data_IF_970458661429
#
_entry.id   IF_970458661429
#
_cell.length_a   1.000
_cell.length_b   1.000
_cell.length_c   1.000
_cell.angle_alpha   90.00
_cell.angle_beta   90.00
_cell.angle_gamma   90.00
#
_symmetry.space_group_name_H-M   'P 1'
#
loop_
_entity.id
_entity.type
_entity.pdbx_description
1 polymer ?
#
# COMPACT_ATOMS: atom_id res chain seq x y z
N UNK A 1 12.03 -31.47 13.38
CA UNK A 1 11.24 -30.82 12.61
C UNK A 1 9.63 -30.85 13.09
N UNK A 2 9.51 -29.06 13.69
CA UNK A 2 8.27 -28.51 14.71
C UNK A 2 7.32 -28.88 13.31
N UNK A 3 6.11 -29.53 13.49
CA UNK A 3 5.06 -29.12 13.07
C UNK A 3 4.61 -28.10 13.34
N UNK A 4 4.47 -26.96 12.53
CA UNK A 4 3.77 -25.73 12.50
C UNK A 4 1.96 -26.25 12.78
N UNK A 5 1.67 -25.40 13.59
CA UNK A 5 0.44 -25.62 14.08
C UNK A 5 -0.86 -25.42 13.04
N UNK A 6 -2.15 -26.18 13.19
CA UNK A 6 -2.66 -25.74 11.64
C UNK A 6 -3.26 -24.27 11.49
N UNK A 7 -2.80 -23.80 12.49
CA UNK A 7 -3.53 -22.05 12.55
C UNK A 7 -2.50 -21.48 11.96
N UNK A 8 -1.17 -21.45 12.28
CA UNK A 8 -0.46 -20.75 11.50
C UNK A 8 -0.06 -21.75 9.72
N UNK A 9 0.01 -22.83 9.82
CA UNK A 9 -0.44 -23.11 8.69
C UNK A 9 -1.65 -22.67 7.70
N UNK A 10 -2.44 -22.21 8.17
CA UNK A 10 -3.49 -21.64 7.49
C UNK A 10 -3.52 -20.19 7.01
N UNK A 11 -2.35 -19.53 8.14
CA UNK A 11 -2.30 -18.06 7.73
C UNK A 11 -1.07 -18.10 6.74
N UNK A 12 -0.20 -18.64 7.05
CA UNK A 12 0.77 -19.07 5.98
C UNK A 12 0.05 -19.47 4.42
N UNK A 13 -0.64 -20.51 3.87
CA UNK A 13 -1.16 -20.81 2.76
C UNK A 13 -2.06 -19.71 2.76
N UNK A 14 -3.08 -18.65 3.30
CA UNK A 14 -3.92 -17.35 2.69
C UNK A 14 -2.89 -16.56 2.45
N UNK A 15 -1.33 -16.26 2.92
CA UNK A 15 -0.99 -15.47 2.85
C UNK A 15 -0.45 -15.90 0.72
N UNK A 16 0.24 -17.27 1.05
CA UNK A 16 1.17 -17.54 -0.46
C UNK A 16 -0.45 -17.33 -1.15
N UNK A 17 -1.81 -17.29 -1.01
CA UNK A 17 -2.62 -17.70 -1.84
C UNK A 17 -2.83 -16.15 -2.62
N UNK A 18 -3.08 -14.89 -1.59
CA UNK A 18 -2.91 -13.43 -2.06
C UNK A 18 -1.86 -13.35 -2.61
N UNK A 19 -0.23 -13.33 -2.59
CA UNK A 19 0.69 -13.39 -3.47
C UNK A 19 0.34 -13.80 -4.92
N UNK A 20 0.02 -15.21 -4.86
CA UNK A 20 -0.41 -15.48 -6.39
C UNK A 20 -1.33 -15.09 -6.78
N UNK A 21 -2.57 -14.25 -6.02
CA UNK A 21 -3.65 -13.58 -7.02
C UNK A 21 -3.05 -12.10 -7.00
N UNK A 22 -2.25 -11.70 -6.46
CA UNK A 22 -1.70 -10.16 -6.65
C UNK A 22 -0.18 -10.12 -8.10
N UNK A 23 0.57 -11.47 -8.24
CA UNK A 23 0.69 -11.95 -9.73
C UNK A 23 -0.21 -12.13 -10.66
N UNK A 24 -1.41 -13.12 -10.40
CA UNK A 24 -2.01 -13.33 -11.70
C UNK A 24 -2.81 -12.11 -12.18
N UNK A 25 -3.18 -11.19 -11.18
CA UNK A 25 -3.95 -9.52 -11.64
C UNK A 25 -2.68 -9.01 -12.33
N UNK A 26 -1.29 -8.70 -12.02
CA UNK A 26 -0.42 -8.09 -12.30
C UNK A 26 -0.20 -8.60 -14.12
N UNK A 27 -0.27 -10.02 -14.12
CA UNK A 27 -0.41 -11.03 -15.46
C UNK A 27 -1.30 -10.10 -16.38
N UNK A 28 -2.77 -10.19 -15.76
CA UNK A 28 -3.80 -9.51 -16.59
C UNK A 28 -3.79 -8.36 -16.80
N UNK A 29 -4.02 -7.40 -16.02
CA UNK A 29 -2.59 -5.82 -16.71
C UNK A 29 -2.06 -5.82 -18.17
N UNK A 30 -0.48 -6.82 -17.25
CA UNK A 30 0.45 -6.47 -18.55
C UNK A 30 0.16 -7.06 -19.92
N UNK A 31 -0.66 -8.00 -19.53
CA UNK A 31 -1.29 -8.82 -21.70
C UNK A 31 -2.74 -7.92 -21.81
N UNK A 32 -2.62 -7.38 -21.05
CA UNK A 32 -3.16 -5.92 -21.98
C UNK A 32 -2.78 -4.76 -22.28
N UNK A 33 -1.42 -4.75 -22.04
CA UNK A 33 -0.48 -3.35 -21.82
C UNK A 33 -0.05 -3.09 -23.45
N UNK A 34 0.30 -2.17 -23.63
CA UNK A 34 0.74 -1.75 -25.38
C UNK A 34 2.41 -1.85 -24.87
N UNK A 35 3.10 -2.11 -25.91
CA UNK A 35 4.87 -2.23 -26.39
C UNK A 35 5.41 -1.11 -25.67
N UNK A 36 4.95 -0.02 -25.37
CA UNK A 36 5.48 1.37 -24.94
C UNK A 36 5.18 1.10 -23.24
N UNK A 37 4.46 0.22 -22.61
CA UNK A 37 4.44 0.17 -21.05
C UNK A 37 5.68 -0.78 -20.99
N UNK A 38 6.20 -1.74 -21.58
CA UNK A 38 7.52 -2.05 -21.06
C UNK A 38 8.21 -1.77 -19.93
N UNK A 39 8.79 -0.36 -19.66
CA UNK A 39 9.82 -0.03 -19.25
C UNK A 39 9.33 0.08 -17.65
N UNK A 40 7.61 0.14 -17.25
CA UNK A 40 6.74 0.02 -16.41
C UNK A 40 6.56 -1.51 -15.53
N UNK A 41 7.45 -2.33 -16.10
CA UNK A 41 7.19 -3.73 -15.48
C UNK A 41 7.92 -4.20 -14.74
N UNK A 42 8.99 -3.42 -14.60
CA UNK A 42 10.37 -3.78 -13.44
C UNK A 42 9.56 -3.18 -11.93
N UNK A 43 8.97 -2.12 -12.11
CA UNK A 43 8.14 -1.22 -11.32
C UNK A 43 7.36 -2.12 -10.89
N UNK A 44 6.48 -2.32 -11.39
CA UNK A 44 4.87 -3.26 -11.15
C UNK A 44 5.22 -4.53 -10.83
N UNK A 45 7.04 -5.52 -11.04
CA UNK A 45 6.77 -6.53 -10.00
C UNK A 45 7.82 -5.73 -9.29
N UNK A 46 8.64 -5.46 -8.63
CA UNK A 46 9.41 -4.91 -7.72
C UNK A 46 8.11 -4.08 -6.75
N UNK A 47 6.86 -3.69 -7.14
CA UNK A 47 6.03 -3.75 -6.20
C UNK A 47 4.52 -4.85 -5.45
N UNK A 48 5.18 -5.98 -5.96
CA UNK A 48 4.30 -7.36 -5.55
C UNK A 48 5.13 -6.99 -4.10
N UNK A 49 4.01 -7.80 -3.21
CA UNK A 49 4.97 -8.24 -1.60
C UNK A 49 5.74 -9.53 -1.55
N UNK A 50 6.80 -9.40 -1.02
CA UNK A 50 7.41 -10.38 -0.52
C UNK A 50 7.52 -11.89 -0.46
N UNK A 51 7.38 -12.40 -0.57
CA UNK A 51 7.12 -13.93 -0.90
C UNK A 51 7.51 -14.26 0.98
N UNK A 52 9.11 -13.79 1.51
CA UNK A 52 9.19 -14.20 2.90
C UNK A 52 8.49 -13.44 3.80
N UNK A 53 7.88 -12.33 3.74
CA UNK A 53 7.12 -12.29 4.59
C UNK A 53 5.98 -13.11 4.87
N UNK A 54 5.26 -13.91 4.34
CA UNK A 54 3.90 -15.22 4.32
C UNK A 54 4.81 -16.56 5.09
N UNK A 55 6.07 -16.30 5.49
CA UNK A 55 7.12 -16.97 6.50
C UNK A 55 7.63 -16.60 8.00
N UNK A 56 7.42 -15.64 7.85
CA UNK A 56 7.57 -14.87 9.14
C UNK A 56 6.34 -14.42 10.05
N UNK A 57 6.62 -15.31 11.40
CA UNK A 57 5.54 -15.32 11.99
C UNK A 57 4.97 -14.01 12.74
N UNK A 58 5.81 -13.47 13.33
CA UNK A 58 4.88 -11.79 13.73
C UNK A 58 4.55 -11.18 12.41
N UNK A 59 4.99 -11.33 10.83
CA UNK A 59 4.08 -10.61 10.05
C UNK A 59 2.52 -11.55 9.78
N UNK A 60 2.44 -12.79 10.11
CA UNK A 60 1.46 -13.02 10.11
C UNK A 60 0.35 -12.94 10.68
N UNK A 61 0.76 -12.89 12.16
CA UNK A 61 0.57 -12.73 13.75
C UNK A 61 -0.25 -11.25 13.62
N UNK A 62 0.08 -10.50 12.97
CA UNK A 62 -0.28 -9.03 13.10
C UNK A 62 -1.15 -8.91 12.23
N UNK A 63 -2.03 -9.95 11.18
CA UNK A 63 -2.62 -9.52 9.76
C UNK A 63 -4.07 -9.83 11.09
N UNK A 64 -4.91 -8.80 10.80
CA UNK A 64 -6.17 -8.62 10.75
C UNK A 64 -6.70 -10.22 10.34
N UNK A 65 -7.85 -10.88 11.55
CA UNK A 65 -8.40 -12.15 11.52
C UNK A 65 -9.52 -11.96 10.09
N UNK A 66 -9.72 -13.21 9.67
CA UNK A 66 -10.51 -12.97 8.45
C UNK A 66 -12.20 -13.13 9.15
N UNK A 67 -13.10 -12.84 8.35
CA UNK A 67 -14.61 -12.59 8.65
C UNK A 67 -14.70 -13.88 8.87
N UNK A 68 -15.81 -13.96 10.49
CA UNK A 68 -16.46 -15.09 10.71
C UNK A 68 -17.54 -15.65 10.08
N UNK A 69 -17.98 -14.50 9.64
CA UNK A 69 -18.78 -15.27 8.22
C UNK A 69 -18.44 -15.59 6.87
N UNK A 70 -19.20 -17.19 6.55
CA UNK A 70 -18.47 -17.83 5.49
C UNK A 70 -19.17 -16.94 3.99
N UNK A 71 -19.56 -15.66 4.01
CA UNK A 71 -20.24 -15.48 2.88
C UNK A 71 -19.54 -14.14 3.17
N UNK A 72 -19.42 -13.48 3.89
CA UNK A 72 -18.85 -12.25 3.88
C UNK A 72 -17.17 -12.44 3.60
N UNK A 73 -16.58 -13.15 4.01
CA UNK A 73 -15.18 -13.99 3.58
C UNK A 73 -15.20 -14.44 2.37
N UNK A 74 -16.15 -14.67 1.59
CA UNK A 74 -16.10 -15.06 0.47
C UNK A 74 -15.97 -13.68 -0.46
N UNK A 75 -16.69 -12.57 -0.47
CA UNK A 75 -16.52 -11.37 -0.63
C UNK A 75 -15.49 -10.76 -0.56
N UNK A 76 -15.12 -10.47 0.55
CA UNK A 76 -13.58 -10.12 0.69
C UNK A 76 -13.03 -10.74 -0.01
N UNK A 77 -12.62 -12.17 -0.44
CA UNK A 77 -11.92 -12.88 -1.10
C UNK A 77 -11.83 -12.10 -2.72
N UNK A 78 -12.94 -11.50 -2.83
CA UNK A 78 -13.24 -11.50 -4.40
C UNK A 78 -12.64 -10.40 -4.36
N UNK A 79 -13.38 -8.94 -3.74
CA UNK A 79 -12.50 -8.17 -3.77
C UNK A 79 -11.25 -7.74 -3.54
N UNK A 80 -10.90 -8.35 -2.82
CA UNK A 80 -9.07 -8.71 -2.75
C UNK A 80 -8.61 -9.02 -4.03
N UNK A 81 -9.02 -9.95 -4.62
CA UNK A 81 -8.48 -10.18 -6.32
C UNK A 81 -8.26 -8.95 -7.31
N UNK A 82 -9.97 -8.25 -7.37
CA UNK A 82 -9.95 -6.85 -7.47
C UNK A 82 -8.89 -5.57 -7.13
N UNK A 83 -8.25 -5.93 -5.78
CA UNK A 83 -7.55 -4.91 -5.28
C UNK A 83 -6.48 -5.23 -6.22
N UNK A 84 -5.77 -6.17 -6.12
CA UNK A 84 -4.61 -6.58 -6.58
C UNK A 84 -4.71 -6.35 -8.22
N UNK A 85 -5.64 -6.50 -8.98
CA UNK A 85 -5.94 -5.66 -10.74
C UNK A 85 -6.02 -4.19 -10.55
N UNK A 86 -5.99 -3.67 -9.22
CA UNK A 86 -5.92 -2.49 -9.35
C UNK A 86 -4.18 -2.00 -9.00
N UNK A 87 -4.03 -2.75 -8.14
CA UNK A 87 -2.93 -2.65 -7.98
C UNK A 87 -2.24 -2.54 -9.00
N UNK A 88 -1.90 -3.28 -9.64
CA UNK A 88 -1.36 -3.64 -11.17
C UNK A 88 -2.03 -2.62 -12.08
N UNK A 89 -2.94 -2.01 -12.39
CA UNK A 89 -2.59 -1.08 -12.64
C UNK A 89 -2.28 0.05 -12.44
N UNK A 90 -1.82 0.72 -10.75
CA UNK A 90 -1.01 1.42 -10.89
C UNK A 90 0.35 1.41 -11.07
N UNK A 91 0.89 -0.04 -11.05
CA UNK A 91 1.82 -0.28 -11.73
C UNK A 91 2.09 -0.34 -12.94
N UNK A 92 1.21 -0.81 -13.97
CA UNK A 92 1.44 -0.40 -15.39
C UNK A 92 1.41 1.28 -15.72
N UNK A 93 0.78 2.41 -14.56
CA UNK A 93 1.04 3.58 -14.59
C UNK A 93 -0.37 4.01 -15.39
N UNK A 94 -1.56 3.04 -15.30
CA UNK A 94 -2.92 3.44 -15.92
C UNK A 94 -3.64 4.08 -14.66
N UNK A 95 -3.39 5.13 -14.09
CA UNK A 95 -3.82 5.60 -12.99
C UNK A 95 -5.03 6.10 -12.68
N UNK A 96 -5.83 6.65 -13.96
CA UNK A 96 -7.10 7.19 -13.76
C UNK A 96 -7.69 6.12 -13.79
N UNK A 97 -7.53 5.03 -14.42
CA UNK A 97 -8.32 3.33 -14.17
C UNK A 97 -8.56 3.01 -13.23
N UNK A 98 -7.34 2.76 -12.52
CA UNK A 98 -6.88 2.19 -11.34
C UNK A 98 -7.45 2.95 -10.46
N UNK A 99 -7.79 4.38 -9.89
CA UNK A 99 -7.91 5.28 -9.70
C UNK A 99 -9.64 4.88 -9.38
N UNK A 100 -10.41 4.69 -10.17
CA UNK A 100 -11.49 4.28 -10.47
C UNK A 100 -11.93 3.18 -10.02
N UNK A 101 -11.40 2.22 -10.06
CA UNK A 101 -10.91 0.78 -9.43
C UNK A 101 -11.20 0.97 -7.94
N UNK A 102 -10.44 1.49 -7.49
CA UNK A 102 -10.01 1.33 -6.46
C UNK A 102 -10.94 2.35 -5.30
N UNK A 103 -11.53 3.35 -5.93
CA UNK A 103 -12.68 3.69 -5.16
C UNK A 103 -14.21 3.13 -5.24
N UNK A 104 -14.49 2.33 -6.29
CA UNK A 104 -15.63 1.36 -6.21
C UNK A 104 -15.07 0.53 -5.30
N UNK A 105 -13.85 -0.27 -4.93
CA UNK A 105 -13.63 -1.15 -3.93
C UNK A 105 -13.13 -0.49 -2.53
N UNK A 106 -13.13 0.74 -2.41
CA UNK A 106 -13.22 1.16 -1.84
C UNK A 106 -14.95 1.30 -0.72
N UNK A 107 -15.76 1.74 -0.92
CA UNK A 107 -16.77 2.08 -1.21
C UNK A 107 -17.66 0.31 -0.75
N UNK A 108 -17.15 -0.64 -2.09
CA UNK A 108 -17.83 -1.81 -1.58
C UNK A 108 -17.05 -2.71 -0.42
N UNK A 109 -15.89 -2.68 -0.03
CA UNK A 109 -15.44 -2.66 1.31
C UNK A 109 -16.55 -2.40 2.49
N UNK A 110 -16.32 -0.69 2.42
CA UNK A 110 -17.06 -0.19 3.02
C UNK A 110 -18.19 -0.87 3.64
N UNK A 111 -19.43 -1.03 2.48
CA UNK A 111 -20.62 -1.15 2.67
C UNK A 111 -20.26 -2.89 3.31
N UNK A 112 -19.63 -3.82 3.06
CA UNK A 112 -19.25 -5.24 3.65
C UNK A 112 -18.82 -4.72 4.79
N UNK A 113 -18.57 -4.27 6.06
CA UNK A 113 -18.30 -3.48 7.15
C UNK A 113 -16.62 -4.11 7.22
N UNK A 114 -15.75 -4.76 6.60
CA UNK A 114 -14.70 -5.17 6.55
C UNK A 114 -13.45 -4.24 6.73
N UNK A 115 -13.60 -3.05 7.79
CA UNK A 115 -12.37 -2.11 7.95
C UNK A 115 -10.86 -2.83 7.20
N UNK A 116 -10.56 -3.72 7.51
CA UNK A 116 -9.19 -3.42 6.83
C UNK A 116 -9.12 -3.80 5.06
N UNK A 117 -9.97 -4.19 4.93
CA UNK A 117 -10.17 -4.50 3.23
C UNK A 117 -10.64 -3.21 2.96
N UNK A 118 -11.48 -2.19 3.49
CA UNK A 118 -11.46 -0.88 2.85
C UNK A 118 -10.67 -0.05 3.21
N UNK A 119 -9.77 0.32 4.11
CA UNK A 119 -8.51 0.72 4.53
C UNK A 119 -7.12 0.76 3.05
N UNK A 120 -7.13 -0.81 2.75
CA UNK A 120 -6.00 -0.96 2.00
C UNK A 120 -6.87 -0.45 0.38
N UNK A 121 -8.14 -0.90 0.12
CA UNK A 121 -8.33 0.32 -1.00
C UNK A 121 -8.39 1.67 -0.85
N UNK A 122 -8.03 2.00 0.16
CA UNK A 122 -8.47 3.62 0.47
C UNK A 122 -6.61 4.22 0.52
N UNK A 123 -5.99 3.08 0.68
CA UNK A 123 -4.54 3.50 0.81
C UNK A 123 -4.43 3.27 -1.06
N UNK A 124 -4.70 2.52 -1.90
CA UNK A 124 -4.53 2.42 -3.51
C UNK A 124 -4.78 3.98 -4.19
N UNK A 125 -6.11 4.33 -3.59
CA UNK A 125 -6.84 5.65 -4.03
C UNK A 125 -5.58 6.30 -3.82
N UNK A 126 -5.15 7.03 -2.42
CA UNK A 126 -4.29 7.65 -2.44
C UNK A 126 -2.95 7.57 -3.19
N UNK A 127 -2.93 6.46 -3.04
CA UNK A 127 -1.11 6.28 -3.84
C UNK A 127 -1.52 6.84 -5.78
N UNK A 128 -2.76 6.26 -6.20
CA UNK A 128 -3.18 6.43 -7.27
C UNK A 128 -3.82 8.16 -7.79
N UNK A 129 -4.25 8.60 -6.59
CA UNK A 129 -4.40 10.23 -6.75
C UNK A 129 -2.84 10.72 -7.07
N UNK A 130 -2.43 10.39 -6.12
CA UNK A 130 -1.14 11.22 -6.26
C UNK A 130 -0.44 11.18 -7.26
N UNK A 131 -0.35 9.88 -7.84
CA UNK A 131 0.07 9.67 -9.65
C UNK A 131 -0.83 10.14 -10.49
N UNK A 132 -1.79 10.22 -10.23
CA UNK A 132 -2.84 11.26 -11.15
C UNK A 132 -3.09 12.56 -10.93
N UNK A 133 -1.78 13.14 -10.01
CA UNK A 133 -1.76 14.60 -10.13
C UNK A 133 -3.17 15.06 -9.05
N UNK A 134 -4.10 14.27 -8.77
CA UNK A 134 -5.68 14.91 -7.97
C UNK A 134 -4.99 15.00 -6.51
N UNK A 135 -3.89 15.67 -6.29
CA UNK A 135 -3.32 15.89 -4.48
C UNK A 135 -4.06 16.12 -4.08
N UNK A 136 -5.31 16.92 -3.65
CA UNK A 136 -5.59 17.62 -2.70
C UNK A 136 -6.38 15.91 -1.75
N UNK A 137 -7.27 14.89 -3.14
CA UNK A 137 -7.83 14.08 -2.72
C UNK A 137 -6.82 12.73 -2.33
N UNK A 138 -5.57 12.70 -2.75
CA UNK A 138 -4.64 12.04 -2.28
C UNK A 138 -4.22 12.29 -0.71
N UNK A 139 -4.12 13.36 -0.38
CA UNK A 139 -3.68 13.87 1.25
C UNK A 139 -4.71 13.35 1.81
N UNK A 140 -6.21 13.52 1.40
CA UNK A 140 -7.38 13.41 2.24
C UNK A 140 -6.96 11.82 2.56
N UNK A 141 -6.91 10.62 1.36
CA UNK A 141 -7.13 9.79 1.49
C UNK A 141 -6.30 8.88 2.36
N UNK A 142 -4.49 9.52 2.16
CA UNK A 142 -3.51 8.81 2.79
C UNK A 142 -4.00 9.58 4.52
N UNK A 143 -3.87 10.32 4.68
CA UNK A 143 -4.26 10.95 5.84
C UNK A 143 -5.39 10.24 7.15
N UNK A 144 -6.65 9.66 6.29
CA UNK A 144 -7.53 8.99 6.43
C UNK A 144 -6.72 7.43 6.91
N UNK A 145 -6.21 6.86 6.26
CA UNK A 145 -5.29 5.28 6.07
C UNK A 145 -4.49 5.87 7.35
N UNK A 146 -3.68 6.75 7.41
CA UNK A 146 -2.39 6.51 8.75
C UNK A 146 -3.41 7.05 9.62
N UNK A 147 -4.32 7.23 9.92
CA UNK A 147 -5.50 7.63 11.24
C UNK A 147 -5.82 6.35 11.01
N UNK A 148 -6.73 5.81 10.55
CA UNK A 148 -7.22 4.39 10.75
C UNK A 148 -6.38 3.34 10.63
N UNK A 149 -5.59 3.14 10.27
CA UNK A 149 -4.36 1.77 10.47
C UNK A 149 -3.67 1.73 11.29
N UNK A 150 -3.16 3.15 12.10
CA UNK A 150 -2.79 3.29 13.31
C UNK A 150 -3.76 3.06 14.15
N UNK A 151 -4.59 3.45 14.44
CA UNK A 151 -5.93 3.02 15.68
C UNK A 151 -6.18 1.09 15.55
N UNK A 152 -5.59 1.05 14.09
CA UNK A 152 -6.31 -0.53 14.05
C UNK A 152 -4.90 -1.70 14.27
N UNK A 153 -3.82 -0.78 14.52
CA UNK A 153 -2.48 -1.57 14.87
C UNK A 153 -2.05 -1.96 13.59
N UNK A 154 -2.39 -1.31 12.34
CA UNK A 154 -1.60 -1.61 11.09
C UNK A 154 -0.51 -0.56 10.52
N UNK A 155 0.45 -1.13 11.54
CA UNK A 155 1.46 -0.02 11.52
C UNK A 155 2.27 0.38 10.15
N UNK A 156 2.46 -1.11 9.46
CA UNK A 156 3.15 -0.99 8.25
C UNK A 156 2.42 -0.12 7.11
N UNK A 157 1.07 -0.29 7.54
CA UNK A 157 0.24 0.42 6.42
C UNK A 157 -0.16 2.31 6.71
N UNK A 158 -0.03 1.90 7.93
CA UNK A 158 0.30 3.67 8.40
C UNK A 158 1.25 3.90 8.18
N UNK A 159 2.79 3.50 7.88
CA UNK A 159 4.04 4.02 8.11
C UNK A 159 4.20 4.21 6.11
N UNK A 160 3.32 3.26 5.69
CA UNK A 160 3.13 3.74 3.70
C UNK A 160 2.48 5.18 3.57
N UNK A 161 1.27 5.21 4.18
CA UNK A 161 0.70 6.40 4.05
C UNK A 161 1.24 7.30 4.49
N UNK A 162 2.21 7.44 5.54
CA UNK A 162 3.02 8.76 6.06
C UNK A 162 3.83 8.89 4.97
N UNK A 163 4.80 7.81 4.80
CA UNK A 163 5.63 7.87 4.02
C UNK A 163 5.33 8.50 2.38
N UNK A 164 3.78 8.09 2.19
CA UNK A 164 3.19 9.08 0.88
C UNK A 164 2.77 10.37 1.29
N UNK A 165 2.69 10.97 2.07
CA UNK A 165 2.22 12.16 2.37
C UNK A 165 3.17 13.16 2.65
N UNK A 166 4.87 12.27 2.34
CA UNK A 166 5.77 13.03 2.88
C UNK A 166 5.64 14.12 1.29
N UNK A 167 5.94 13.11 0.57
CA UNK A 167 6.01 13.90 -1.52
C UNK A 167 4.47 14.04 -1.56
N UNK A 168 3.70 14.26 -1.13
CA UNK A 168 1.86 14.84 -1.67
C UNK A 168 1.90 16.05 -0.87
N UNK A 169 2.51 16.14 0.30
CA UNK A 169 1.99 17.05 1.20
C UNK A 169 3.42 18.10 1.25
N UNK A 170 4.27 17.98 1.02
CA UNK A 170 5.61 18.55 0.95
C UNK A 170 6.07 18.84 -0.20
N UNK A 171 5.81 17.80 -1.22
CA UNK A 171 6.16 18.37 -3.12
C UNK A 171 5.08 18.78 -3.72
N UNK A 172 4.00 18.22 -3.34
CA UNK A 172 3.38 18.19 -4.72
C UNK A 172 2.53 19.09 -4.12
N UNK A 173 1.73 19.46 -3.07
CA UNK A 173 1.12 20.75 -2.71
C UNK A 173 2.07 21.90 -2.01
N UNK A 174 3.55 21.46 -2.08
CA UNK A 174 4.38 22.88 -2.04
C UNK A 174 4.25 23.15 -0.66
N UNK A 175 4.11 22.51 0.52
CA UNK A 175 4.35 22.47 1.92
C UNK A 175 5.19 21.75 2.93
N UNK A 176 6.58 22.06 2.58
CA UNK A 176 7.50 21.64 3.29
C UNK A 176 7.38 21.20 4.20
N UNK A 177 7.14 21.85 4.91
CA UNK A 177 7.65 21.81 6.24
C UNK A 177 6.87 20.68 7.04
N UNK A 178 5.44 21.08 6.80
CA UNK A 178 4.32 19.73 7.33
C UNK A 178 4.67 18.38 6.14
N UNK A 179 5.27 18.39 5.22
CA UNK A 179 5.55 17.32 4.50
C UNK A 179 7.03 16.43 5.29
N UNK A 180 8.06 17.07 5.99
CA UNK A 180 8.81 17.02 6.55
C UNK A 180 8.30 16.44 8.31
N UNK A 181 6.94 16.87 8.43
CA UNK A 181 6.60 16.27 10.12
C UNK A 181 6.10 14.97 9.44
N UNK A 182 5.28 14.65 8.59
CA UNK A 182 5.01 13.38 8.10
C UNK A 182 6.24 12.26 8.14
N UNK A 183 7.49 12.61 7.48
CA UNK A 183 8.25 11.84 7.46
C UNK A 183 9.10 11.99 8.81
N UNK A 184 8.75 12.58 10.16
CA UNK A 184 9.03 12.12 11.30
C UNK A 184 8.04 10.87 12.04
N UNK A 185 7.05 11.34 11.53
CA UNK A 185 5.72 10.29 11.46
C UNK A 185 5.81 8.90 11.23
N UNK A 186 6.25 8.83 9.60
CA UNK A 186 6.71 7.50 9.16
C UNK A 186 7.89 6.86 9.68
N UNK A 187 8.75 7.75 10.07
CA UNK A 187 10.05 7.50 10.81
C UNK A 187 10.20 6.64 12.18
N UNK A 188 9.30 7.44 13.17
CA UNK A 188 8.72 6.35 13.69
C UNK A 188 8.32 4.87 13.99
N UNK A 189 7.27 5.10 13.29
CA UNK A 189 6.60 3.61 12.52
C UNK A 189 7.32 2.69 12.23
N UNK A 190 8.10 3.09 11.55
CA UNK A 190 9.40 2.30 10.65
C UNK A 190 10.56 1.84 11.60
N UNK A 191 10.85 2.68 12.75
CA UNK A 191 11.79 2.03 13.80
C UNK A 191 11.12 1.09 14.77
N UNK A 192 9.82 1.20 14.85
CA UNK A 192 8.71 1.01 15.59
C UNK A 192 8.68 -0.76 15.12
N UNK A 193 8.92 -1.15 14.09
CA UNK A 193 8.27 -1.88 12.88
C UNK A 193 9.83 -2.86 12.81
N UNK A 194 11.29 -2.62 12.71
CA UNK A 194 12.19 -2.93 12.68
C UNK A 194 12.52 -2.84 11.67
N UNK A 195 12.00 -2.11 10.53
CA UNK A 195 12.56 -1.88 8.90
C UNK A 195 13.30 -0.97 8.73
N UNK A 196 13.98 -0.02 9.58
CA UNK A 196 14.88 0.48 9.57
C UNK A 196 16.08 0.46 8.16
N UNK A 197 16.06 -0.61 7.90
CA UNK A 197 17.42 -0.91 6.68
C UNK A 197 16.23 -1.09 5.44
N UNK A 198 15.56 -1.54 5.41
CA UNK A 198 14.31 -1.97 4.19
C UNK A 198 13.95 -0.77 3.09
N UNK A 199 13.00 -1.50 2.09
CA UNK A 199 12.79 -0.53 0.90
C UNK A 199 11.34 0.78 1.74
N UNK A 200 10.93 0.40 2.63
CA UNK A 200 10.49 1.55 3.20
C UNK A 200 10.92 2.53 4.00
N UNK A 201 12.21 2.41 4.42
CA UNK A 201 13.12 3.58 4.66
C UNK A 201 14.02 4.03 3.90
N UNK A 202 14.13 3.32 2.85
CA UNK A 202 14.82 3.33 1.63
C UNK A 202 13.78 4.97 0.72
N UNK A 203 12.57 4.45 0.97
CA UNK A 203 11.70 5.10 0.13
C UNK A 203 10.99 6.65 1.03
N UNK A 204 11.14 6.72 2.42
CA UNK A 204 11.17 7.94 3.17
C UNK A 204 12.55 9.03 2.95
N UNK A 205 13.78 8.12 2.50
CA UNK A 205 14.69 9.10 2.19
C UNK A 205 14.83 9.92 1.36
N UNK A 206 14.10 8.63 0.26
CA UNK A 206 13.82 9.12 -1.38
C UNK A 206 12.47 10.69 -1.39
N UNK A 207 11.51 10.41 -0.18
CA UNK A 207 10.46 11.48 -0.44
C UNK A 207 11.12 12.39 0.44
N UNK A 208 11.88 12.60 1.27
CA UNK A 208 12.66 13.32 1.98
C UNK A 208 13.50 14.42 1.01
N UNK A 209 14.21 13.71 0.58
CA UNK A 209 15.38 14.34 -0.73
C UNK A 209 14.44 15.00 -1.97
N UNK A 210 12.88 14.73 -1.99
CA UNK A 210 12.61 15.01 -3.22
C UNK A 210 11.93 16.44 -2.46
N UNK A 211 11.37 16.44 -1.59
CA UNK A 211 10.50 17.69 -0.45
C UNK A 211 11.66 18.64 -0.67
N UNK A 212 13.21 18.71 -0.32
CA UNK A 212 14.68 19.61 0.41
C UNK A 212 14.71 20.00 -1.45
N UNK A 213 14.70 18.91 -2.67
CA UNK A 213 14.64 19.17 -4.01
C UNK A 213 14.08 20.38 -3.96
N UNK A 214 12.88 20.21 -4.25
CA UNK A 214 12.01 21.35 -4.24
C UNK A 214 12.09 22.61 -3.71
N UNK A 215 12.22 22.86 -2.39
CA UNK A 215 12.46 23.55 -1.55
C UNK A 215 13.66 24.75 -1.75
N UNK A 216 14.76 24.03 -2.64
CA UNK A 216 15.98 24.60 -2.93
C UNK A 216 16.84 24.65 -2.06
N UNK A 217 16.61 23.69 -0.98
CA UNK A 217 17.51 23.76 0.38
C UNK A 217 18.85 22.68 0.19
N UNK A 218 19.33 22.45 -0.99
CA UNK A 218 19.98 21.81 -1.24
C UNK A 218 21.97 22.70 -0.73
N UNK A 219 21.56 23.91 -0.07
CA UNK A 219 22.29 24.58 0.37
C UNK A 219 23.01 24.33 1.85
N UNK A 220 22.22 23.30 2.75
CA UNK A 220 21.95 23.20 3.92
C UNK A 220 22.64 21.60 4.57
N UNK A 221 22.90 20.52 3.56
CA UNK A 221 23.14 19.68 4.49
C UNK A 221 24.86 19.13 3.86
#
# INVERSE_FOLDING_TARGET
EGTRSPELHALTTACLDEQRDALAGLLDVLRGSKPTDVQRVVPAVAGLTRLHTCAELSSLERRPPPPEDPDVRRHVMSLRRDLMKAQGLLGAGRYAEGLKAAESLTTAAEALGYRPLAIEALALVGKLAARHEATGRAEEALRRVYLEAGGMGADELAAEAAVELVSTVGKARNRPAEGLQWGLSAEMLITRLGHAQDLLAASLANARAQVYGHGGAYREA
#
